data_IF_456284477573
#
_entry.id   IF_456284477573
#
_cell.length_a   1.000
_cell.length_b   1.000
_cell.length_c   1.000
_cell.angle_alpha   90.00
_cell.angle_beta   90.00
_cell.angle_gamma   90.00
#
_symmetry.space_group_name_H-M   'P 1'
#
loop_
_entity.id
_entity.type
_entity.pdbx_description
1 polymer ?
#
# COMPACT_ATOMS: atom_id res chain seq x y z
N UNK A 1 -32.57 -22.52 3.58
CA UNK A 1 -31.71 -21.52 3.35
C UNK A 1 -30.11 -21.79 3.57
N UNK A 2 -29.85 -22.25 4.13
CA UNK A 2 -28.11 -22.50 4.80
C UNK A 2 -27.72 -23.03 3.63
N UNK A 3 -27.93 -23.88 2.45
CA UNK A 3 -27.16 -24.33 1.80
C UNK A 3 -27.32 -23.53 0.17
N UNK A 4 -28.54 -22.72 0.30
CA UNK A 4 -28.41 -21.20 -1.31
C UNK A 4 -27.82 -20.37 -0.51
N UNK A 5 -27.34 -20.03 0.23
CA UNK A 5 -26.55 -19.33 1.02
C UNK A 5 -24.84 -19.20 0.72
N UNK A 6 -24.67 -20.71 0.85
CA UNK A 6 -23.33 -21.43 0.64
C UNK A 6 -23.13 -21.41 -0.68
N UNK A 7 -23.70 -21.61 -1.40
CA UNK A 7 -23.55 -22.04 -2.87
C UNK A 7 -23.64 -20.54 -3.74
N UNK A 8 -24.31 -19.44 -3.27
CA UNK A 8 -23.92 -17.79 -3.24
C UNK A 8 -22.99 -17.54 -3.09
N UNK A 9 -22.54 -17.99 -1.74
CA UNK A 9 -20.85 -17.33 -1.54
C UNK A 9 -19.95 -18.03 -2.47
N UNK A 10 -19.86 -19.17 -2.40
CA UNK A 10 -18.75 -20.28 -3.85
C UNK A 10 -18.68 -19.34 -4.91
N UNK A 11 -20.47 -19.22 -5.80
CA UNK A 11 -20.31 -18.38 -6.68
C UNK A 11 -19.32 -16.96 -6.61
N UNK A 12 -19.93 -16.29 -6.23
CA UNK A 12 -19.03 -14.90 -5.89
C UNK A 12 -17.66 -15.45 -5.74
N UNK A 13 -16.75 -16.40 -5.12
CA UNK A 13 -15.66 -16.80 -5.51
C UNK A 13 -14.96 -17.02 -6.16
N UNK A 14 -16.06 -17.98 -7.36
CA UNK A 14 -15.48 -18.43 -8.18
C UNK A 14 -15.26 -17.51 -9.35
N UNK A 15 -16.17 -16.31 -9.23
CA UNK A 15 -16.08 -14.95 -10.34
C UNK A 15 -15.25 -14.20 -9.81
N UNK A 16 -14.86 -13.67 -8.50
CA UNK A 16 -13.72 -12.85 -8.38
C UNK A 16 -12.23 -13.66 -8.39
N UNK A 17 -12.60 -14.47 -8.49
CA UNK A 17 -11.36 -15.38 -8.68
C UNK A 17 -11.12 -15.71 -10.26
N UNK A 18 -12.37 -15.74 -11.43
CA UNK A 18 -12.15 -15.51 -12.85
C UNK A 18 -11.95 -14.04 -13.62
N UNK A 19 -12.38 -13.08 -12.70
CA UNK A 19 -11.99 -11.84 -12.80
C UNK A 19 -10.46 -11.20 -12.53
N UNK A 20 -9.65 -11.76 -11.14
CA UNK A 20 -8.17 -11.71 -10.76
C UNK A 20 -7.62 -12.15 -12.11
N UNK A 21 -8.14 -13.63 -12.53
CA UNK A 21 -7.68 -14.66 -13.28
C UNK A 21 -7.22 -13.70 -14.68
N UNK A 22 -8.43 -13.30 -15.20
CA UNK A 22 -8.72 -12.51 -16.38
C UNK A 22 -7.33 -11.34 -16.35
N UNK A 23 -7.34 -10.09 -14.87
CA UNK A 23 -6.55 -9.78 -14.87
C UNK A 23 -4.85 -10.36 -14.94
N UNK A 24 -5.04 -10.76 -14.20
CA UNK A 24 -3.05 -11.98 -14.47
C UNK A 24 -2.87 -12.69 -15.88
N UNK A 25 -4.03 -12.81 -16.59
CA UNK A 25 -3.60 -13.60 -17.87
C UNK A 25 -2.36 -12.75 -18.55
N UNK A 26 -3.16 -11.42 -18.60
CA UNK A 26 -1.81 -10.59 -19.46
C UNK A 26 -0.24 -10.38 -18.76
N UNK A 27 0.46 -10.89 -19.36
CA UNK A 27 2.01 -10.71 -18.98
C UNK A 27 2.29 -9.05 -18.52
N UNK A 28 1.14 -8.12 -18.95
CA UNK A 28 1.34 -6.54 -18.51
C UNK A 28 0.34 -6.70 -18.07
N UNK A 29 -0.03 -6.20 -16.57
CA UNK A 29 -1.03 -6.38 -15.87
C UNK A 29 -1.60 -4.68 -16.10
N UNK A 30 -1.00 -3.44 -16.43
CA UNK A 30 -1.47 -2.52 -16.83
C UNK A 30 -1.68 -2.03 -18.27
N UNK A 31 -1.71 -2.92 -18.88
CA UNK A 31 -2.71 -3.25 -20.47
C UNK A 31 -4.42 -2.54 -20.05
N UNK A 32 -4.57 -3.11 -19.19
CA UNK A 32 -6.39 -3.51 -19.30
C UNK A 32 -6.50 -2.18 -18.57
N UNK A 33 -6.21 -1.25 -17.77
CA UNK A 33 -6.33 0.14 -17.32
C UNK A 33 -5.82 0.85 -18.38
N UNK A 34 -5.26 0.97 -19.33
CA UNK A 34 -4.46 1.79 -20.10
C UNK A 34 -5.57 1.78 -21.18
N UNK A 35 -6.17 0.99 -21.67
CA UNK A 35 -7.35 0.25 -22.71
C UNK A 35 -8.51 1.25 -22.05
N UNK A 36 -8.66 0.97 -20.93
CA UNK A 36 -10.27 1.59 -20.20
C UNK A 36 -9.94 3.04 -20.00
N UNK A 37 -8.63 3.52 -20.09
CA UNK A 37 -8.22 4.97 -19.72
C UNK A 37 -8.25 5.58 -20.83
N UNK A 38 -7.66 4.79 -21.92
CA UNK A 38 -7.88 5.50 -23.45
C UNK A 38 -9.35 5.48 -23.99
N UNK A 39 -9.99 4.68 -23.71
CA UNK A 39 -11.22 4.72 -24.37
C UNK A 39 -12.18 5.61 -24.10
N UNK A 40 -12.30 5.92 -22.48
CA UNK A 40 -12.62 7.30 -22.08
C UNK A 40 -12.69 8.62 -22.38
N UNK A 41 -11.08 9.14 -23.14
CA UNK A 41 -9.97 9.58 -23.71
C UNK A 41 -10.47 10.23 -24.83
N UNK A 42 -10.84 8.68 -25.65
CA UNK A 42 -10.97 8.65 -27.14
C UNK A 42 -12.43 9.51 -27.06
N UNK A 43 -13.54 8.53 -26.27
CA UNK A 43 -14.82 9.49 -25.76
C UNK A 43 -14.69 11.15 -26.01
N UNK A 44 -13.96 11.60 -25.16
CA UNK A 44 -13.63 12.90 -25.25
C UNK A 44 -13.15 13.84 -26.34
N UNK A 45 -12.18 12.95 -26.97
CA UNK A 45 -12.15 13.53 -28.23
C UNK A 45 -12.50 13.72 -29.27
N UNK A 46 -13.59 12.97 -29.52
CA UNK A 46 -15.09 12.98 -30.40
C UNK A 46 -15.19 14.14 -30.54
N UNK A 47 -15.85 14.57 -29.48
CA UNK A 47 -16.69 16.22 -28.82
C UNK A 47 -15.80 17.11 -27.85
N UNK A 48 -14.76 17.57 -27.83
CA UNK A 48 -14.08 18.29 -26.61
C UNK A 48 -15.10 19.79 -26.02
N UNK A 49 -16.13 19.33 -25.62
CA UNK A 49 -17.08 20.48 -25.13
C UNK A 49 -17.23 19.60 -23.85
N UNK A 50 -18.14 20.52 -22.76
CA UNK A 50 -18.28 20.17 -21.40
C UNK A 50 -19.66 19.59 -21.53
N UNK A 51 -20.25 19.25 -22.79
CA UNK A 51 -21.74 19.01 -23.16
C UNK A 51 -20.91 17.24 -23.05
N UNK A 52 -20.06 17.22 -23.18
CA UNK A 52 -19.54 15.17 -23.54
C UNK A 52 -20.03 14.33 -22.10
N UNK A 53 -20.47 13.28 -22.37
CA UNK A 53 -20.37 12.42 -21.46
C UNK A 53 -19.24 12.08 -20.91
N UNK A 54 -18.00 12.05 -21.18
CA UNK A 54 -16.93 12.11 -20.58
C UNK A 54 -16.49 13.07 -19.94
N UNK A 55 -16.77 14.20 -19.93
CA UNK A 55 -16.22 15.33 -19.36
C UNK A 55 -16.19 15.62 -17.66
N UNK A 56 -17.13 15.06 -17.20
CA UNK A 56 -17.07 14.26 -15.55
C UNK A 56 -16.07 13.87 -15.44
N UNK A 57 -15.66 12.73 -16.49
CA UNK A 57 -14.92 12.03 -15.53
C UNK A 57 -13.39 12.49 -15.89
N UNK A 58 -12.74 13.46 -16.81
CA UNK A 58 -11.52 13.81 -17.11
C UNK A 58 -11.45 15.33 -16.25
N UNK A 59 -12.33 16.23 -15.73
CA UNK A 59 -12.36 17.57 -15.38
C UNK A 59 -13.84 17.40 -14.37
N UNK A 60 -13.43 18.88 -12.82
CA UNK A 60 -14.06 18.99 -12.03
C UNK A 60 -15.49 19.12 -12.55
N UNK A 61 -16.50 19.01 -12.02
CA UNK A 61 -17.62 19.38 -12.23
C UNK A 61 -18.15 20.19 -10.97
N UNK A 62 -19.67 20.93 -11.30
CA UNK A 62 -20.21 22.24 -10.45
C UNK A 62 -19.28 22.98 -10.37
N UNK A 63 -18.16 23.85 -11.12
CA UNK A 63 -18.15 24.97 -11.01
C UNK A 63 -18.96 26.15 -10.88
N UNK A 64 -18.77 26.95 -9.92
CA UNK A 64 -19.25 27.99 -9.40
C UNK A 64 -19.49 29.40 -10.18
N UNK A 65 -20.17 30.12 -10.46
CA UNK A 65 -19.45 31.65 -11.75
C UNK A 65 -18.70 32.00 -11.17
N UNK A 66 -17.86 32.25 -12.72
CA UNK A 66 -16.78 33.12 -12.14
C UNK A 66 -16.61 34.57 -11.58
N UNK A 67 -16.06 34.73 -10.51
CA UNK A 67 -16.23 35.91 -9.79
C UNK A 67 -16.95 37.21 -10.34
N UNK A 68 -18.07 37.27 -10.05
CA UNK A 68 -18.62 38.73 -9.96
C UNK A 68 -18.10 39.49 -9.35
N UNK A 69 -17.50 40.80 -9.85
CA UNK A 69 -16.84 41.85 -9.41
C UNK A 69 -15.48 41.77 -9.60
N UNK A 70 -14.69 41.47 -10.49
CA UNK A 70 -13.46 42.41 -10.81
C UNK A 70 -11.61 41.34 -9.44
N UNK A 71 -12.86 40.90 -8.83
CA UNK A 71 -11.51 40.20 -7.70
C UNK A 71 -11.18 39.07 -8.57
N UNK A 72 -9.74 38.67 -8.48
CA UNK A 72 -8.67 37.83 -8.81
C UNK A 72 -9.24 36.38 -8.22
N UNK A 73 -10.50 36.40 -7.82
CA UNK A 73 -10.79 34.93 -6.69
C UNK A 73 -10.94 33.90 -7.77
N UNK A 74 -9.97 32.72 -7.09
CA UNK A 74 -10.08 31.62 -7.86
C UNK A 74 -11.73 30.83 -8.13
N UNK A 75 -11.94 29.76 -8.99
CA UNK A 75 -12.80 29.90 -9.44
C UNK A 75 -13.10 28.51 -8.38
N UNK A 76 -14.35 28.76 -8.14
CA UNK A 76 -15.15 27.82 -6.90
C UNK A 76 -16.23 26.71 -7.75
N UNK A 77 -15.46 25.66 -6.46
CA UNK A 77 -16.54 24.51 -6.97
C UNK A 77 -17.54 23.89 -5.58
N UNK A 78 -18.78 23.33 -6.06
CA UNK A 78 -19.43 23.01 -5.28
C UNK A 78 -19.36 21.21 -5.80
N UNK A 79 -19.99 20.78 -4.92
CA UNK A 79 -20.04 19.13 -4.78
C UNK A 79 -21.18 18.33 -5.73
N UNK A 80 -20.83 16.96 -6.06
CA UNK A 80 -22.23 16.26 -6.55
C UNK A 80 -21.72 14.93 -6.98
N UNK A 81 -22.84 13.99 -7.62
CA UNK A 81 -23.04 12.98 -8.33
C UNK A 81 -21.71 12.60 -9.43
N UNK A 82 -21.74 13.48 -10.07
CA UNK A 82 -20.73 13.94 -11.16
C UNK A 82 -19.37 13.53 -10.69
N UNK A 83 -18.88 14.18 -9.18
CA UNK A 83 -17.75 13.69 -9.21
C UNK A 83 -17.48 12.45 -8.92
N UNK A 84 -18.35 11.35 -8.60
CA UNK A 84 -17.79 10.01 -8.56
C UNK A 84 -17.20 9.40 -10.33
N UNK A 85 -18.07 9.82 -11.06
CA UNK A 85 -17.39 9.45 -12.57
C UNK A 85 -15.57 10.51 -12.31
N UNK A 86 -15.17 11.47 -11.59
CA UNK A 86 -14.43 11.49 -11.55
C UNK A 86 -13.17 10.75 -10.68
N UNK A 87 -13.45 10.79 -9.59
CA UNK A 87 -13.25 9.33 -8.92
C UNK A 87 -12.90 8.16 -9.75
N UNK A 88 -13.73 7.50 -10.21
CA UNK A 88 -13.77 5.91 -11.07
C UNK A 88 -12.62 6.12 -12.09
N UNK A 89 -12.63 7.49 -12.87
CA UNK A 89 -12.17 7.83 -14.16
C UNK A 89 -10.23 8.07 -13.06
N UNK A 90 -9.84 8.42 -12.23
CA UNK A 90 -8.83 8.78 -11.92
C UNK A 90 -7.98 7.13 -11.17
N UNK A 91 -9.28 6.54 -10.65
CA UNK A 91 -8.92 4.77 -10.09
C UNK A 91 -7.93 4.10 -10.83
N UNK A 92 -9.18 3.93 -12.74
CA UNK A 92 -8.11 3.50 -13.56
C UNK A 92 -7.07 4.02 -13.71
N UNK A 93 -6.81 5.47 -13.71
CA UNK A 93 -5.57 6.15 -14.34
C UNK A 93 -4.39 5.37 -13.16
N UNK A 94 -4.75 5.70 -12.03
CA UNK A 94 -3.80 5.33 -11.02
C UNK A 94 -3.83 3.96 -11.52
N UNK A 95 -4.70 3.49 -11.19
CA UNK A 95 -4.31 1.36 -11.48
C UNK A 95 -3.24 1.51 -12.68
N UNK A 96 -3.71 2.11 -13.82
CA UNK A 96 -2.46 2.24 -14.81
C UNK A 96 -1.58 2.72 -14.48
N UNK A 97 -0.73 3.80 -14.13
CA UNK A 97 0.39 4.35 -13.61
C UNK A 97 1.37 3.18 -12.50
N UNK A 98 0.19 2.91 -11.30
CA UNK A 98 0.84 1.75 -10.23
C UNK A 98 1.56 0.40 -11.23
N UNK A 99 0.64 -0.17 -11.88
CA UNK A 99 1.00 -1.31 -12.75
C UNK A 99 2.29 -0.87 -13.74
N UNK A 100 2.38 -0.04 -14.52
CA UNK A 100 3.51 0.27 -15.34
C UNK A 100 4.76 0.75 -14.45
N UNK A 101 4.78 1.54 -13.28
CA UNK A 101 5.83 1.93 -12.48
C UNK A 101 6.09 0.83 -11.80
N UNK A 102 5.40 -0.22 -11.48
CA UNK A 102 5.85 -1.25 -11.14
C UNK A 102 6.60 -2.36 -11.69
N UNK A 103 5.88 -2.43 -12.80
CA UNK A 103 6.37 -3.80 -13.51
C UNK A 103 7.78 -2.92 -14.75
N UNK A 104 7.64 -1.64 -14.97
CA UNK A 104 8.41 -1.13 -16.16
C UNK A 104 9.76 -0.68 -15.49
N UNK A 105 9.65 0.44 -14.22
CA UNK A 105 10.62 1.18 -13.39
C UNK A 105 11.10 0.60 -12.42
N UNK A 106 10.12 0.12 -11.45
CA UNK A 106 10.49 -0.21 -10.33
C UNK A 106 11.02 -1.86 -9.61
N UNK A 107 10.60 -2.68 -10.55
CA UNK A 107 10.96 -4.10 -10.69
C UNK A 107 12.14 -4.08 -11.47
N UNK A 108 12.59 -3.53 -12.21
CA UNK A 108 13.82 -3.74 -13.15
C UNK A 108 15.05 -2.82 -11.86
N UNK A 109 14.43 -1.92 -11.41
CA UNK A 109 15.26 -0.77 -10.64
C UNK A 109 15.66 -2.15 -9.24
N UNK A 110 15.23 -3.00 -8.65
CA UNK A 110 15.08 -4.23 -7.76
C UNK A 110 15.75 -4.89 -8.13
N UNK A 111 15.98 -5.08 -9.33
CA UNK A 111 17.04 -6.41 -9.94
C UNK A 111 18.22 -5.51 -9.72
N UNK A 112 18.66 -4.36 -10.07
CA UNK A 112 19.89 -3.33 -10.73
C UNK A 112 20.09 -3.06 -8.94
N UNK A 113 19.21 -3.24 -8.11
CA UNK A 113 19.71 -3.29 -6.56
C UNK A 113 20.37 -4.57 -6.10
N UNK A 114 20.16 -5.95 -6.93
CA UNK A 114 20.54 -7.05 -6.30
C UNK A 114 19.70 -8.17 -5.56
N UNK A 115 18.22 -7.30 -5.59
CA UNK A 115 17.49 -8.14 -5.08
C UNK A 115 17.20 -9.38 -5.90
N UNK A 116 17.61 -10.23 -5.24
CA UNK A 116 17.40 -11.49 -5.72
C UNK A 116 15.87 -12.75 -5.73
N UNK A 117 15.17 -12.26 -4.69
CA UNK A 117 13.83 -12.73 -4.15
C UNK A 117 13.18 -11.81 -5.44
N UNK A 118 11.90 -12.90 -5.53
CA UNK A 118 10.67 -12.63 -6.49
C UNK A 118 10.06 -11.48 -5.54
N UNK A 119 9.16 -12.06 -4.43
CA UNK A 119 8.64 -11.77 -3.57
C UNK A 119 9.16 -9.96 -2.81
N UNK A 120 10.38 -10.44 -2.32
CA UNK A 120 11.34 -9.00 -2.11
C UNK A 120 11.33 -7.98 -3.26
N UNK A 121 11.36 -8.29 -4.57
CA UNK A 121 11.23 -7.80 -5.42
C UNK A 121 9.88 -6.94 -5.21
N UNK A 122 8.85 -7.95 -5.66
CA UNK A 122 7.29 -7.34 -5.90
C UNK A 122 6.71 -6.18 -4.25
N UNK A 123 7.73 -6.53 -3.15
CA UNK A 123 7.23 -5.30 -2.38
C UNK A 123 8.29 -4.28 -2.12
N UNK A 124 9.26 -4.20 -2.64
CA UNK A 124 10.14 -3.36 -2.70
C UNK A 124 9.43 -1.89 -4.05
N UNK A 125 9.20 -2.48 -4.67
CA UNK A 125 8.20 -2.20 -5.83
C UNK A 125 7.00 -1.75 -5.62
N UNK A 126 6.21 -2.29 -5.18
CA UNK A 126 5.63 -1.33 -4.09
C UNK A 126 5.64 -0.43 -3.21
N UNK A 127 6.60 -0.91 -2.34
CA UNK A 127 6.65 0.53 -1.77
C UNK A 127 7.56 1.40 -2.25
N UNK A 128 8.14 1.66 -3.34
CA UNK A 128 9.12 2.78 -4.08
C UNK A 128 7.77 3.15 -4.59
N UNK A 129 6.53 2.80 -5.31
CA UNK A 129 5.57 3.44 -6.15
C UNK A 129 4.41 4.34 -4.85
N UNK A 130 4.41 3.61 -4.02
CA UNK A 130 4.17 4.51 -2.55
C UNK A 130 5.01 5.95 -2.47
N UNK A 131 6.11 5.42 -2.28
CA UNK A 131 6.67 6.40 -2.03
C UNK A 131 6.74 7.64 -3.50
N UNK A 132 7.01 7.23 -4.48
CA UNK A 132 6.88 8.11 -5.46
C UNK A 132 5.52 9.01 -5.52
N UNK A 133 4.96 8.52 -5.56
CA UNK A 133 3.12 9.02 -5.59
C UNK A 133 2.77 9.99 -4.29
N UNK A 134 3.48 9.63 -2.99
CA UNK A 134 3.64 10.88 -2.30
C UNK A 134 4.27 11.52 -1.97
N UNK A 135 5.46 11.68 -2.93
CA UNK A 135 6.58 12.18 -3.56
C UNK A 135 6.25 13.68 -3.89
N UNK A 136 5.38 13.03 -4.81
CA UNK A 136 4.43 14.20 -6.01
C UNK A 136 2.64 14.70 -5.33
N UNK A 137 1.95 14.00 -4.70
CA UNK A 137 0.95 14.35 -3.93
C UNK A 137 1.10 15.19 -2.91
N UNK A 138 1.92 15.13 -1.83
CA UNK A 138 2.14 15.50 -0.74
C UNK A 138 3.03 17.11 -0.41
N UNK A 139 3.86 17.34 -1.67
CA UNK A 139 3.49 19.17 -0.92
C UNK A 139 2.81 19.38 -1.94
N UNK A 140 1.89 19.01 -2.97
CA UNK A 140 0.93 19.62 -3.19
C UNK A 140 0.23 19.71 -2.25
N UNK A 141 -0.58 18.48 -1.25
CA UNK A 141 -1.79 18.80 -0.30
C UNK A 141 -0.85 19.54 0.72
N UNK A 142 0.15 19.84 1.05
CA UNK A 142 0.51 20.83 2.22
C UNK A 142 0.71 22.74 1.66
N UNK A 143 1.12 22.62 0.34
CA UNK A 143 0.28 23.95 -0.56
C UNK A 143 -0.92 23.77 -0.27
N UNK A 144 -1.72 23.41 -0.98
CA UNK A 144 -3.18 23.40 -0.22
C UNK A 144 -3.52 23.93 0.73
N UNK A 145 -3.36 22.88 1.52
CA UNK A 145 -3.41 23.45 3.38
C UNK A 145 -2.90 24.79 3.64
N UNK A 146 -2.02 25.07 2.88
CA UNK A 146 -1.52 26.12 3.86
C UNK A 146 -1.98 27.74 3.40
N UNK A 147 -2.68 27.50 1.71
CA UNK A 147 -4.42 28.06 1.57
C UNK A 147 -5.04 28.10 2.54
N UNK A 148 -5.30 27.27 3.71
CA UNK A 148 -6.71 27.46 4.19
C UNK A 148 -6.20 27.99 5.69
N UNK A 149 -7.01 27.84 6.46
CA UNK A 149 -6.75 28.23 8.02
C UNK A 149 -6.69 26.86 9.01
N UNK A 150 -6.59 25.73 7.94
CA UNK A 150 -6.14 24.70 8.61
C UNK A 150 -4.38 24.87 8.67
N UNK A 151 -3.74 25.60 8.19
CA UNK A 151 -2.17 25.47 8.08
C UNK A 151 -1.73 25.23 9.45
N UNK A 152 -0.42 24.67 9.10
CA UNK A 152 0.11 23.58 10.17
C UNK A 152 -1.05 23.12 11.57
N UNK A 153 -1.75 22.08 10.66
CA UNK A 153 -2.93 21.36 11.62
C UNK A 153 -3.83 22.45 13.10
N UNK A 154 -3.83 23.36 12.35
CA UNK A 154 -5.02 24.21 12.70
C UNK A 154 -6.25 23.78 13.00
N UNK A 155 -6.65 23.07 14.44
CA UNK A 155 -7.74 22.58 14.52
C UNK A 155 -8.73 23.46 14.23
N UNK A 156 -8.85 25.10 15.00
CA UNK A 156 -9.86 25.92 15.03
C UNK A 156 -10.26 26.36 13.05
N UNK A 157 -9.43 26.46 12.58
CA UNK A 157 -9.57 26.56 11.16
C UNK A 157 -10.33 25.23 10.63
N UNK A 158 -10.48 24.27 10.86
CA UNK A 158 -11.38 23.26 10.95
C UNK A 158 -12.77 23.50 10.59
N UNK A 159 -13.32 24.13 11.72
CA UNK A 159 -14.59 24.15 11.78
C UNK A 159 -14.82 25.73 11.89
N UNK A 160 -14.06 26.65 12.07
CA UNK A 160 -14.08 27.77 11.51
C UNK A 160 -14.88 28.08 10.30
N UNK A 161 -16.07 29.26 10.36
CA UNK A 161 -16.64 29.51 8.65
C UNK A 161 -17.66 28.36 8.27
N UNK A 162 -17.92 27.21 9.63
CA UNK A 162 -18.11 25.86 8.62
C UNK A 162 -19.71 26.13 8.44
N UNK A 163 -20.40 25.84 7.00
CA UNK A 163 -20.09 24.55 6.44
C UNK A 163 -19.62 25.07 5.12
N UNK A 164 -18.12 24.58 5.13
CA UNK A 164 -17.67 24.63 3.59
C UNK A 164 -17.65 24.09 2.26
N UNK A 165 -19.02 24.42 1.65
CA UNK A 165 -19.63 24.18 0.80
C UNK A 165 -19.04 24.00 -0.49
N UNK A 166 -18.39 25.17 -0.76
CA UNK A 166 -17.01 24.92 -2.03
C UNK A 166 -15.81 25.42 -1.62
N UNK A 167 -14.69 24.83 -2.52
CA UNK A 167 -13.78 24.80 -1.99
C UNK A 167 -13.10 25.43 -3.97
N UNK A 168 -12.07 25.43 -3.94
CA UNK A 168 -11.07 26.19 -5.30
C UNK A 168 -10.51 24.35 -5.83
N UNK A 169 -10.83 25.07 -7.51
CA UNK A 169 -10.28 24.04 -8.02
C UNK A 169 -8.80 23.11 -7.57
N UNK A 170 -8.15 23.55 -6.78
CA UNK A 170 -6.73 22.88 -6.60
C UNK A 170 -7.31 21.56 -5.59
N UNK A 171 -7.65 22.69 -4.22
CA UNK A 171 -8.87 21.42 -3.68
C UNK A 171 -9.43 20.53 -3.24
N UNK A 172 -10.36 20.78 -4.51
CA UNK A 172 -11.26 20.05 -4.83
C UNK A 172 -10.77 18.89 -5.43
N UNK A 173 -10.40 19.17 -6.62
CA UNK A 173 -9.01 17.98 -7.45
C UNK A 173 -8.06 17.46 -6.11
N UNK A 174 -7.80 17.69 -5.48
CA UNK A 174 -7.13 17.02 -4.56
C UNK A 174 -7.29 16.04 -3.78
N UNK A 175 -8.78 16.55 -3.20
CA UNK A 175 -9.53 15.70 -2.57
C UNK A 175 -10.05 14.47 -3.01
N UNK A 176 -10.12 14.82 -4.31
CA UNK A 176 -10.83 13.69 -5.42
C UNK A 176 -9.64 12.87 -5.76
N UNK A 177 -9.03 13.25 -6.20
CA UNK A 177 -7.32 12.21 -6.66
C UNK A 177 -6.99 11.43 -5.37
N UNK A 178 -7.04 12.43 -4.21
CA UNK A 178 -6.70 11.26 -2.65
C UNK A 178 -8.07 10.53 -2.74
N UNK A 179 -9.29 10.91 -3.07
CA UNK A 179 -10.57 9.53 -2.93
C UNK A 179 -10.56 8.61 -3.80
N UNK A 180 -9.34 8.64 -5.28
CA UNK A 180 -9.74 7.75 -5.87
C UNK A 180 -8.28 7.15 -5.71
N UNK A 181 -7.81 7.60 -5.23
CA UNK A 181 -6.34 6.51 -4.44
C UNK A 181 -6.45 5.53 -3.57
N UNK A 182 -7.45 6.38 -2.59
CA UNK A 182 -7.90 5.07 -1.55
C UNK A 182 -8.66 3.99 -2.39
N UNK A 183 -9.95 4.73 -3.35
CA UNK A 183 -10.62 3.57 -4.17
C UNK A 183 -10.02 2.28 -4.94
N UNK A 184 -8.83 3.31 -5.52
CA UNK A 184 -7.47 1.68 -6.06
C UNK A 184 -6.95 0.85 -5.02
N UNK A 185 -6.30 1.59 -4.07
CA UNK A 185 -6.32 0.33 -2.72
C UNK A 185 -7.14 -0.41 -2.69
N UNK A 186 -8.41 0.00 -2.27
CA UNK A 186 -9.45 -0.94 -2.24
C UNK A 186 -9.45 -1.84 -3.22
N UNK A 187 -9.54 -1.72 -4.93
CA UNK A 187 -9.79 -2.55 -5.95
C UNK A 187 -8.53 -3.24 -5.80
N UNK A 188 -7.10 -3.13 -5.75
CA UNK A 188 -6.48 -3.62 -5.59
C UNK A 188 -6.37 -4.94 -4.61
N UNK A 189 -6.99 -4.60 -3.30
CA UNK A 189 -7.23 -5.70 -2.01
C UNK A 189 -8.17 -6.31 -2.99
N UNK A 190 -9.53 -6.20 -3.07
CA UNK A 190 -10.26 -7.04 -3.29
C UNK A 190 -10.03 -7.94 -4.56
N UNK A 191 -9.23 -7.39 -5.91
CA UNK A 191 -8.57 -8.49 -7.04
C UNK A 191 -7.88 -9.17 -6.15
N UNK A 192 -7.29 -9.24 -4.79
CA UNK A 192 -5.61 -9.57 -4.57
C UNK A 192 -4.72 -9.72 -5.50
N UNK A 193 -4.85 -8.61 -6.40
CA UNK A 193 -3.40 -7.78 -6.89
C UNK A 193 -2.16 -7.59 -5.71
N UNK A 194 -2.36 -7.73 -4.42
CA UNK A 194 -1.23 -7.54 -3.42
C UNK A 194 -0.85 -9.18 -2.64
N UNK A 195 0.07 -9.56 -2.33
CA UNK A 195 -0.09 -10.61 -1.23
C UNK A 195 -0.64 -10.60 0.53
N UNK A 196 -1.10 -11.33 0.65
CA UNK A 196 -1.50 -11.71 1.59
C UNK A 196 -0.62 -10.93 2.73
N UNK A 197 -0.95 -9.52 3.81
CA UNK A 197 0.06 -9.41 4.54
C UNK A 197 -0.27 -10.18 6.38
N UNK A 198 0.14 -10.88 7.03
CA UNK A 198 0.15 -10.67 8.68
C UNK A 198 -1.14 -9.64 9.33
N UNK A 199 -0.79 -8.56 8.83
CA UNK A 199 -2.07 -7.76 9.84
C UNK A 199 -3.23 -7.29 8.58
N UNK A 200 -3.54 -8.64 7.69
CA UNK A 200 -4.50 -7.74 6.54
C UNK A 200 -6.06 -7.73 7.09
N UNK A 201 -6.15 -8.34 8.62
CA UNK A 201 -7.33 -8.23 9.20
C UNK A 201 -7.37 -6.46 9.27
N UNK A 202 -6.32 -6.32 10.26
CA UNK A 202 -5.96 -4.94 10.60
C UNK A 202 -6.47 -3.70 9.44
N UNK A 203 -5.63 -4.38 7.93
CA UNK A 203 -5.27 -3.20 6.79
C UNK A 203 -6.76 -3.47 6.34
N UNK A 204 -7.87 -4.66 6.24
CA UNK A 204 -9.42 -4.57 6.19
C UNK A 204 -9.92 -3.14 6.82
N UNK A 205 -9.77 -3.25 8.42
CA UNK A 205 -10.37 -2.56 9.72
C UNK A 205 -10.53 -1.22 9.06
N UNK A 206 -8.78 -1.01 8.50
CA UNK A 206 -8.53 0.03 8.55
C UNK A 206 -9.20 0.72 6.83
N UNK A 207 -9.43 -0.18 5.84
CA UNK A 207 -9.51 0.30 4.43
C UNK A 207 -11.20 0.51 4.95
N UNK A 208 -12.05 0.15 6.05
CA UNK A 208 -13.28 0.49 5.68
C UNK A 208 -13.31 1.75 6.65
N UNK A 209 -12.72 1.76 7.80
CA UNK A 209 -12.55 3.40 8.33
C UNK A 209 -12.34 4.47 7.55
N UNK A 210 -11.30 3.97 6.52
CA UNK A 210 -10.68 5.29 5.93
C UNK A 210 -11.86 6.16 4.94
N UNK A 211 -12.56 4.78 3.89
CA UNK A 211 -13.13 5.26 2.96
C UNK A 211 -14.29 5.64 3.73
N UNK A 212 -14.80 5.14 4.86
CA UNK A 212 -16.19 5.82 5.71
C UNK A 212 -15.81 7.17 6.02
N UNK A 213 -14.59 7.59 6.48
CA UNK A 213 -14.02 8.74 7.10
C UNK A 213 -14.00 9.48 5.58
N UNK A 214 -13.55 9.32 4.68
CA UNK A 214 -13.49 10.51 3.43
C UNK A 214 -14.94 10.45 2.65
N UNK A 215 -15.85 9.26 2.77
CA UNK A 215 -17.15 9.66 2.38
C UNK A 215 -18.08 10.96 2.88
N UNK A 216 -18.12 10.10 4.46
CA UNK A 216 -18.67 11.29 5.04
C UNK A 216 -18.03 12.82 5.34
N UNK A 217 -17.02 12.92 5.27
CA UNK A 217 -16.47 13.99 5.15
C UNK A 217 -16.84 14.88 3.72
N UNK A 218 -16.69 14.12 2.73
CA UNK A 218 -16.90 14.99 1.70
C UNK A 218 -18.26 15.02 1.60
N UNK A 219 -19.31 14.17 2.25
CA UNK A 219 -20.44 14.39 1.87
C UNK A 219 -21.31 15.54 2.55
N UNK A 220 -20.25 15.84 4.06
CA UNK A 220 -20.97 16.40 4.96
C UNK A 220 -20.26 17.75 5.55
N UNK A 221 -19.21 17.85 4.26
CA UNK A 221 -18.30 19.27 4.23
C UNK A 221 -16.80 19.42 5.20
N UNK A 222 -16.82 18.39 5.95
CA UNK A 222 -15.50 18.40 6.51
C UNK A 222 -14.32 18.62 6.21
N UNK A 223 -14.58 18.81 4.80
CA UNK A 223 -12.97 18.88 3.78
C UNK A 223 -11.78 19.20 4.72
N UNK A 224 -11.90 19.93 5.43
CA UNK A 224 -10.70 20.99 5.82
C UNK A 224 -10.48 20.21 7.05
N UNK A 225 -10.83 19.16 8.06
CA UNK A 225 -10.80 18.49 8.82
C UNK A 225 -9.70 17.04 7.97
N UNK A 226 -10.30 16.69 6.86
CA UNK A 226 -10.06 15.86 6.04
C UNK A 226 -8.32 16.09 4.98
N UNK A 227 -8.33 17.06 4.93
CA UNK A 227 -6.94 17.30 4.61
C UNK A 227 -6.05 17.05 5.49
N UNK A 228 -6.18 17.82 6.52
CA UNK A 228 -5.21 17.50 7.84
C UNK A 228 -4.84 16.25 8.18
N UNK A 229 -5.99 14.82 7.88
CA UNK A 229 -5.76 13.62 8.41
C UNK A 229 -4.98 13.04 6.99
N UNK A 230 -5.25 13.72 5.34
CA UNK A 230 -4.51 13.03 4.20
C UNK A 230 -2.96 13.00 4.65
N UNK A 231 -2.90 14.42 5.00
CA UNK A 231 -0.95 15.29 4.93
C UNK A 231 -0.44 14.26 6.26
N UNK A 232 -0.98 13.94 7.09
CA UNK A 232 -0.27 13.06 8.30
C UNK A 232 -0.17 11.89 7.66
N UNK A 233 -0.99 11.66 7.26
CA UNK A 233 -1.11 10.24 6.52
C UNK A 233 -0.16 9.70 5.49
N UNK A 234 -0.33 10.78 4.45
CA UNK A 234 0.78 10.63 3.45
C UNK A 234 1.80 10.92 4.10
N UNK A 235 2.53 12.02 4.48
CA UNK A 235 4.06 12.08 4.76
C UNK A 235 4.85 10.93 5.66
N UNK A 236 3.93 10.35 6.93
CA UNK A 236 4.75 9.21 7.50
C UNK A 236 4.33 7.93 6.81
N UNK A 237 3.99 8.12 5.83
CA UNK A 237 3.64 6.46 4.42
C UNK A 237 4.84 6.74 4.05
N UNK A 238 5.39 8.51 3.54
CA UNK A 238 6.41 8.04 2.20
C UNK A 238 7.72 7.43 3.54
N UNK A 239 7.68 8.05 4.69
CA UNK A 239 8.87 7.54 5.64
C UNK A 239 8.77 6.40 5.60
N UNK A 240 7.82 5.41 6.19
CA UNK A 240 7.67 4.07 6.18
C UNK A 240 7.72 3.24 4.74
N UNK A 241 7.63 3.62 3.21
CA UNK A 241 7.96 3.10 2.57
C UNK A 241 9.57 3.28 1.63
N UNK A 242 9.89 4.58 2.12
CA UNK A 242 11.03 4.58 1.62
C UNK A 242 12.18 3.94 2.54
N UNK A 243 11.93 3.88 4.18
CA UNK A 243 12.52 3.09 4.99
C UNK A 243 12.56 1.50 4.73
N UNK A 244 11.21 1.09 3.96
CA UNK A 244 11.28 -0.44 3.75
C UNK A 244 11.86 -0.88 2.52
N UNK A 245 11.78 0.29 1.65
CA UNK A 245 12.36 0.51 0.55
C UNK A 245 14.51 0.22 0.70
N UNK A 246 14.65 0.78 1.49
CA UNK A 246 16.39 0.76 2.02
C UNK A 246 16.75 -0.56 2.86
N UNK A 247 15.33 -1.31 3.25
CA UNK A 247 15.47 -2.41 3.96
C UNK A 247 15.44 -3.47 2.66
N UNK A 248 15.15 -3.61 2.06
CA UNK A 248 15.16 -4.67 0.98
C UNK A 248 16.05 -4.86 -0.16
N UNK A 249 17.30 -3.59 0.04
CA UNK A 249 18.12 -3.15 -0.84
C UNK A 249 19.25 -3.68 -0.03
N UNK A 250 19.14 -3.78 1.58
CA UNK A 250 20.44 -3.79 2.35
C UNK A 250 20.93 -2.39 2.44
N UNK A 251 20.44 -1.57 2.55
CA UNK A 251 21.23 -0.20 2.24
C UNK A 251 21.99 0.43 4.02
N UNK A 252 22.80 0.81 3.84
CA UNK A 252 23.77 1.76 4.96
C UNK A 252 22.82 2.77 5.56
N UNK A 253 21.73 3.37 4.41
CA UNK A 253 21.39 4.02 5.10
C UNK A 253 19.62 4.05 6.08
N UNK A 254 19.35 1.99 6.17
CA UNK A 254 18.15 1.76 6.36
C UNK A 254 17.93 2.24 8.00
N UNK A 255 19.10 2.29 9.02
CA UNK A 255 19.36 2.68 10.03
C UNK A 255 18.55 3.98 10.40
N UNK A 256 18.92 4.52 9.68
CA UNK A 256 18.99 6.52 9.82
C UNK A 256 17.29 6.52 9.26
N UNK A 257 17.23 5.97 7.98
CA UNK A 257 15.75 6.34 7.76
C UNK A 257 14.45 5.40 8.31
N UNK A 258 15.16 4.47 8.97
CA UNK A 258 13.64 4.20 9.88
C UNK A 258 13.43 4.73 11.44
N UNK A 259 15.11 5.13 11.72
CA UNK A 259 14.64 6.33 12.71
C UNK A 259 13.93 7.35 12.67
N UNK A 260 14.00 8.05 11.84
CA UNK A 260 13.66 9.32 10.87
C UNK A 260 11.71 9.05 10.54
N UNK A 261 11.30 7.54 10.25
CA UNK A 261 10.52 6.95 10.36
C UNK A 261 10.04 7.04 11.60
N UNK A 262 9.99 6.44 12.27
CA UNK A 262 9.63 6.27 13.93
C UNK A 262 9.16 7.33 14.24
N UNK A 263 10.33 8.40 14.49
CA UNK A 263 9.84 9.68 14.89
C UNK A 263 8.43 10.84 13.74
N UNK A 264 8.64 11.07 12.89
CA UNK A 264 8.07 11.13 11.98
C UNK A 264 6.01 10.57 12.31
N UNK A 265 5.94 9.24 12.60
CA UNK A 265 5.09 8.61 12.66
C UNK A 265 4.38 8.80 14.14
N UNK A 266 5.18 9.27 15.07
CA UNK A 266 4.75 9.76 16.31
C UNK A 266 4.31 10.95 16.46
N UNK A 267 5.13 11.99 15.56
CA UNK A 267 4.47 13.34 15.60
C UNK A 267 3.31 13.45 14.78
N UNK A 268 3.49 12.70 13.59
CA UNK A 268 1.99 13.20 12.52
C UNK A 268 0.96 12.07 13.07
N UNK A 269 1.09 10.96 13.49
CA UNK A 269 -0.05 9.97 13.98
C UNK A 269 -0.01 9.58 14.95
N UNK A 270 0.65 10.40 15.71
CA UNK A 270 0.00 9.98 17.11
C UNK A 270 -0.37 11.73 17.94
N UNK A 271 1.17 12.68 17.44
CA UNK A 271 0.83 14.16 18.52
C UNK A 271 -0.06 14.67 17.62
N UNK A 272 0.13 14.64 16.24
CA UNK A 272 -1.10 15.41 15.06
C UNK A 272 -2.48 15.05 15.52
N UNK A 273 -2.56 13.85 15.17
CA UNK A 273 -4.13 13.34 14.95
C UNK A 273 -5.03 13.29 16.51
N UNK A 274 -3.94 13.03 17.56
CA UNK A 274 -4.28 13.20 18.78
C UNK A 274 -4.88 14.52 19.24
N UNK A 275 -4.26 15.99 18.43
CA UNK A 275 -4.87 17.18 18.58
C UNK A 275 -6.37 16.86 18.19
N UNK A 276 -6.54 16.68 17.03
CA UNK A 276 -7.63 16.69 16.13
C UNK A 276 -8.77 15.99 16.84
N UNK A 277 -8.32 14.66 17.14
CA UNK A 277 -9.37 13.77 18.11
C UNK A 277 -9.99 14.15 19.24
N UNK A 278 -8.91 15.14 19.90
CA UNK A 278 -8.91 16.48 21.22
C UNK A 278 -10.13 17.18 20.89
N UNK A 279 -10.06 18.00 19.91
CA UNK A 279 -10.91 19.07 19.17
C UNK A 279 -12.52 18.50 19.06
N UNK A 280 -12.41 17.01 18.55
CA UNK A 280 -13.38 16.34 18.55
C UNK A 280 -14.34 16.11 19.71
N UNK A 281 -13.38 15.93 20.86
CA UNK A 281 -14.32 15.57 22.15
C UNK A 281 -15.44 16.49 22.44
N UNK A 282 -16.44 15.71 23.67
CA UNK A 282 -17.56 16.58 23.87
C UNK A 282 -17.13 17.73 24.97
N UNK A 283 -17.62 18.91 24.36
CA UNK A 283 -17.38 20.82 24.25
C UNK A 283 -15.69 21.12 24.06
N UNK A 284 -15.13 20.16 23.35
CA UNK A 284 -13.82 20.50 22.32
C UNK A 284 -14.80 21.63 20.98
N UNK A 285 -13.27 21.75 20.01
CA UNK A 285 -13.66 22.86 18.72
C UNK A 285 -14.81 22.49 18.38
N UNK A 286 -14.92 21.20 17.66
CA UNK A 286 -16.51 20.64 16.87
C UNK A 286 -17.64 21.32 17.30
N UNK A 287 -17.66 20.91 18.95
CA UNK A 287 -18.97 21.56 19.24
C UNK A 287 -19.12 23.00 19.45
N UNK A 288 -18.21 23.71 19.48
CA UNK A 288 -18.21 25.16 20.12
C UNK A 288 -17.80 26.09 19.50
N UNK A 289 -16.90 25.80 18.21
CA UNK A 289 -16.35 27.10 17.10
C UNK A 289 -17.16 27.04 16.24
N UNK A 290 -18.57 27.88 15.93
CA UNK A 290 -19.56 28.23 14.81
C UNK A 290 -20.60 27.01 15.02
N UNK A 291 -21.46 27.56 14.81
CA UNK A 291 -23.28 26.56 14.76
C UNK A 291 -23.12 25.31 14.84
N UNK A 292 -24.10 24.75 16.27
CA UNK A 292 -23.85 23.57 16.39
C UNK A 292 -25.59 23.20 16.49
N UNK A 293 -26.10 23.14 15.37
CA UNK A 293 -27.09 22.72 15.43
C UNK A 293 -27.74 22.05 13.38
N UNK A 294 -27.56 20.94 13.67
CA UNK A 294 -28.62 20.22 12.46
C UNK A 294 -29.46 21.31 11.82
N UNK A 295 -28.74 21.44 10.23
CA UNK A 295 -29.99 22.37 9.23
C UNK A 295 -29.95 21.68 8.38
N UNK A 296 -30.79 21.34 7.48
CA UNK A 296 -30.64 20.54 5.89
C UNK A 296 -30.83 21.44 5.05
N UNK A 297 -31.39 22.80 5.02
CA UNK A 297 -31.64 23.34 3.84
C UNK A 297 -29.81 24.99 3.99
N UNK A 298 -29.65 24.87 5.30
CA UNK A 298 -28.33 25.81 5.45
C UNK A 298 -26.89 24.78 5.13
N UNK A 299 -27.44 23.48 4.84
CA UNK A 299 -26.12 22.37 4.65
C UNK A 299 -25.61 22.28 6.25
N UNK A 300 -25.64 22.73 6.98
CA UNK A 300 -25.23 22.77 8.67
C UNK A 300 -25.16 21.64 8.49
N UNK A 301 -24.58 20.31 8.84
CA UNK A 301 -24.23 19.31 9.42
C UNK A 301 -23.54 19.24 10.80
N UNK A 302 -22.80 20.21 11.40
CA UNK A 302 -22.28 19.67 13.01
C UNK A 302 -23.69 20.09 13.61
N UNK A 303 -23.63 18.73 14.43
CA UNK A 303 -24.46 18.31 15.43
C UNK A 303 -23.93 16.97 16.55
N UNK A 304 -24.72 16.89 17.66
CA UNK A 304 -24.57 15.66 18.26
C UNK A 304 -23.77 14.24 17.55
N UNK A 305 -24.86 14.05 16.55
CA UNK A 305 -25.14 12.86 16.09
C UNK A 305 -23.68 12.83 15.13
N UNK A 306 -23.15 13.66 14.59
CA UNK A 306 -22.26 14.18 13.46
C UNK A 306 -20.72 13.97 14.16
N UNK A 307 -20.73 14.63 15.36
CA UNK A 307 -19.36 14.73 16.42
C UNK A 307 -19.47 13.33 16.84
N UNK A 308 -19.95 12.63 17.38
CA UNK A 308 -19.99 10.98 17.67
C UNK A 308 -19.60 10.13 16.37
N UNK A 309 -19.86 10.22 15.69
CA UNK A 309 -19.18 9.37 14.28
C UNK A 309 -18.55 10.10 13.97
N UNK A 310 -18.55 11.21 13.31
CA UNK A 310 -16.52 11.79 13.20
C UNK A 310 -15.58 11.59 13.91
N UNK A 311 -15.93 11.37 15.59
CA UNK A 311 -14.78 11.17 17.01
C UNK A 311 -14.86 9.52 17.02
N UNK A 312 -15.67 8.74 16.70
CA UNK A 312 -15.80 7.27 16.42
C UNK A 312 -14.76 6.82 15.77
N UNK A 313 -14.84 7.06 14.12
CA UNK A 313 -14.51 7.09 13.15
C UNK A 313 -12.84 7.45 13.22
N UNK A 314 -12.50 8.45 13.66
CA UNK A 314 -11.27 8.92 13.96
C UNK A 314 -9.88 8.25 15.08
N UNK A 315 -11.24 7.91 16.50
CA UNK A 315 -10.81 6.90 17.37
C UNK A 315 -10.62 5.43 17.39
N UNK A 316 -11.17 5.27 16.15
CA UNK A 316 -10.80 3.75 15.46
C UNK A 316 -9.40 3.89 14.50
N UNK A 317 -9.49 4.95 13.41
CA UNK A 317 -8.35 5.54 12.78
C UNK A 317 -7.08 5.51 13.76
N UNK A 318 -6.75 6.13 15.35
CA UNK A 318 -6.12 5.78 16.18
C UNK A 318 -5.59 4.98 16.48
N UNK A 319 -6.85 4.16 16.84
CA UNK A 319 -6.52 2.69 17.66
C UNK A 319 -5.77 1.48 16.66
N UNK A 320 -5.92 2.17 15.16
CA UNK A 320 -4.85 1.56 14.12
C UNK A 320 -3.63 1.63 14.01
N UNK A 321 -3.49 3.11 13.97
CA UNK A 321 -2.15 3.82 14.01
C UNK A 321 -1.28 3.13 15.28
N UNK A 322 -2.35 2.82 16.67
CA UNK A 322 -1.17 2.43 17.85
C UNK A 322 -1.03 1.08 17.77
N UNK A 323 -2.05 0.32 16.87
CA UNK A 323 -1.65 -0.85 16.71
C UNK A 323 0.09 -1.22 15.75
N UNK A 324 -0.10 -0.29 14.52
CA UNK A 324 1.26 -0.43 13.83
C UNK A 324 2.74 0.37 14.64
N UNK A 325 2.02 1.32 15.53
CA UNK A 325 3.57 1.72 15.89
C UNK A 325 3.94 0.50 16.66
N UNK A 326 2.79 -0.25 17.64
CA UNK A 326 3.20 -1.26 18.59
C UNK A 326 4.42 -1.72 17.57
N UNK A 327 3.88 -2.60 16.06
CA UNK A 327 4.72 -3.58 15.14
C UNK A 327 5.91 -2.16 14.83
N UNK A 328 6.11 -1.38 14.90
CA UNK A 328 7.22 -0.67 14.56
C UNK A 328 8.16 -0.39 15.43
N UNK A 329 8.03 -0.39 16.86
CA UNK A 329 8.47 -0.33 18.12
C UNK A 329 8.88 -2.06 18.31
N UNK A 330 8.45 -2.87 17.91
CA UNK A 330 8.92 -4.22 18.05
C UNK A 330 10.07 -4.61 16.96
N UNK A 331 9.56 -4.02 15.60
CA UNK A 331 11.12 -3.97 14.55
C UNK A 331 12.02 -3.32 15.04
N UNK A 332 12.10 -2.30 15.95
CA UNK A 332 13.07 -1.49 16.18
C UNK A 332 13.57 -2.17 17.35
N UNK A 333 13.36 -3.36 18.58
CA UNK A 333 13.68 -3.58 19.44
C UNK A 333 14.60 -4.62 18.91
N UNK A 334 13.98 -5.37 17.45
CA UNK A 334 15.05 -6.33 16.87
C UNK A 334 15.70 -5.91 16.18
N UNK A 335 16.07 -4.69 15.87
CA UNK A 335 16.69 -4.22 14.63
C UNK A 335 18.06 -3.80 15.99
N UNK A 336 17.79 -2.88 16.78
CA UNK A 336 18.56 -2.84 18.09
C UNK A 336 19.06 -3.83 18.86
N UNK A 337 19.03 -4.61 19.15
CA UNK A 337 19.10 -5.75 20.18
C UNK A 337 19.58 -6.81 19.19
N UNK A 338 19.04 -7.30 18.28
CA UNK A 338 19.47 -8.42 17.67
C UNK A 338 20.52 -8.34 16.81
N UNK A 339 21.15 -7.06 16.22
CA UNK A 339 21.10 -6.78 15.43
C UNK A 339 20.60 -7.23 13.75
N UNK A 340 18.78 -7.61 13.41
CA UNK A 340 18.56 -8.19 12.70
C UNK A 340 17.49 -7.34 11.99
N UNK A 341 18.00 -6.59 10.99
CA UNK A 341 17.26 -5.58 9.71
C UNK A 341 16.18 -6.36 9.11
N UNK A 342 15.73 -6.76 9.98
CA UNK A 342 14.32 -7.94 9.13
C UNK A 342 13.14 -7.50 10.18
N UNK A 343 12.08 -6.87 9.44
CA UNK A 343 10.67 -6.30 10.09
C UNK A 343 9.52 -7.78 10.38
N UNK A 344 8.86 -8.06 11.01
CA UNK A 344 8.48 -9.37 11.19
C UNK A 344 7.44 -8.99 10.01
N UNK A 345 6.85 -7.99 9.62
CA UNK A 345 5.87 -8.05 8.06
C UNK A 345 6.85 -8.98 7.70
N UNK A 346 7.91 -8.36 6.91
CA UNK A 346 9.19 -8.98 6.02
C UNK A 346 9.16 -10.37 6.35
N UNK A 347 9.05 -11.20 7.67
CA UNK A 347 9.28 -12.44 7.77
C UNK A 347 8.37 -13.22 7.55
N UNK A 348 6.97 -12.82 7.51
CA UNK A 348 6.19 -13.35 6.81
C UNK A 348 5.89 -13.66 5.31
N UNK A 349 7.11 -12.95 4.62
CA UNK A 349 6.49 -12.53 3.30
C UNK A 349 8.16 -13.28 3.04
N UNK A 350 8.99 -13.71 3.34
CA UNK A 350 10.08 -15.29 3.30
C UNK A 350 9.62 -16.29 3.42
N UNK A 351 8.83 -16.58 5.27
CA UNK A 351 7.70 -17.97 5.19
C UNK A 351 6.95 -18.23 3.81
N UNK A 352 5.76 -16.87 3.59
CA UNK A 352 4.76 -17.23 2.41
C UNK A 352 6.23 -17.52 1.07
N UNK A 353 7.24 -16.96 0.91
CA UNK A 353 7.65 -17.51 -0.68
C UNK A 353 8.37 -18.96 -0.04
N UNK A 354 8.72 -19.16 1.04
CA UNK A 354 9.23 -20.63 1.45
C UNK A 354 8.17 -21.56 0.66
N UNK A 355 6.86 -21.39 1.41
CA UNK A 355 5.89 -22.16 1.36
C UNK A 355 5.73 -21.95 -0.28
N UNK A 356 6.01 -21.09 -0.80
CA UNK A 356 5.11 -21.33 -2.40
C UNK A 356 6.25 -21.90 -3.23
N UNK A 357 7.67 -21.80 -3.04
CA UNK A 357 8.55 -22.46 -3.37
C UNK A 357 8.55 -24.29 -2.84
N UNK A 358 7.81 -24.60 -2.02
CA UNK A 358 7.62 -25.95 -1.80
C UNK A 358 6.29 -26.94 -2.41
N UNK A 359 5.41 -25.29 -2.82
CA UNK A 359 4.02 -26.17 -3.41
C UNK A 359 4.70 -26.11 -5.14
N UNK A 360 5.68 -24.66 -5.64
CA UNK A 360 5.95 -24.89 -6.85
C UNK A 360 6.89 -26.16 -7.19
N UNK A 361 7.65 -26.91 -6.39
CA UNK A 361 9.00 -27.80 -6.72
C UNK A 361 8.22 -28.90 -7.04
N UNK A 362 8.78 -29.46 -8.26
CA UNK A 362 9.03 -30.71 -8.60
C UNK A 362 9.22 -31.58 -7.40
N UNK A 363 8.71 -32.24 -7.25
CA UNK A 363 9.01 -33.65 -6.16
C UNK A 363 10.53 -33.71 -6.23
N UNK A 364 10.94 -33.71 -5.32
CA UNK A 364 12.77 -34.45 -5.53
C UNK A 364 12.51 -35.73 -5.49
N UNK A 365 13.52 -36.44 -6.86
CA UNK A 365 13.17 -37.89 -7.13
C UNK A 365 13.04 -38.48 -5.88
N UNK A 366 12.27 -39.22 -5.90
CA UNK A 366 11.94 -40.02 -4.88
C UNK A 366 13.06 -41.33 -5.36
N UNK A 367 14.07 -41.68 -5.58
CA UNK A 367 14.39 -43.18 -5.42
C UNK A 367 14.18 -43.97 -4.09
N UNK A 368 12.94 -44.74 -4.93
CA UNK A 368 12.10 -45.48 -3.92
C UNK A 368 12.88 -46.29 -2.98
N UNK A 369 12.77 -47.10 -1.95
CA UNK A 369 13.73 -48.06 -1.21
C UNK A 369 12.58 -49.50 -0.86
N UNK A 370 13.47 -50.54 -1.38
CA UNK A 370 13.14 -51.97 -1.19
C UNK A 370 14.24 -52.82 -0.89
N UNK A 371 14.37 -52.89 0.66
CA UNK A 371 14.70 -54.56 0.94
C UNK A 371 15.83 -55.26 1.08
N UNK A 372 17.21 -55.49 1.68
CA UNK A 372 16.62 -56.47 3.15
C UNK A 372 17.78 -56.21 3.89
N UNK A 373 17.18 -56.19 5.26
CA UNK A 373 17.85 -56.56 6.49
C UNK A 373 17.96 -58.05 6.54
N UNK A 374 19.40 -59.05 6.81
CA UNK A 374 19.37 -59.72 8.03
C UNK A 374 20.84 -60.58 7.98
N UNK A 375 21.86 -60.21 8.92
CA UNK A 375 22.83 -60.67 9.34
C UNK A 375 23.22 -62.00 9.57
N UNK A 376 24.55 -62.45 10.05
CA UNK A 376 25.26 -63.03 11.07
C UNK A 376 26.08 -64.26 10.49
N UNK A 377 27.22 -64.19 10.96
CA UNK A 377 28.13 -65.25 11.57
C UNK A 377 28.54 -66.47 9.75
N UNK A 378 29.82 -66.35 9.93
CA UNK A 378 30.61 -68.06 9.73
C UNK A 378 31.45 -68.11 8.32
N UNK A 379 32.31 -68.16 8.62
CA UNK A 379 33.78 -68.95 8.04
C UNK A 379 33.76 -69.99 7.18
N UNK A 380 35.36 -70.34 6.66
CA UNK A 380 35.87 -70.18 5.29
C UNK A 380 35.27 -71.12 4.30
N UNK A 381 36.07 -71.10 3.11
CA UNK A 381 37.19 -72.34 2.42
C UNK A 381 36.82 -71.99 0.93
N UNK A 382 37.69 -72.28 -0.38
CA UNK A 382 38.35 -73.10 -1.16
C UNK A 382 37.66 -72.59 -2.76
N UNK A 383 38.93 -72.34 -3.31
CA UNK A 383 39.32 -73.42 -5.01
C UNK A 383 38.97 -73.01 -6.06
N UNK A 384 39.85 -72.63 -6.88
CA UNK A 384 39.94 -72.85 -8.18
C UNK A 384 39.23 -71.81 -9.38
N UNK A 385 39.88 -71.31 -10.23
CA UNK A 385 40.95 -71.61 -10.79
C UNK A 385 41.13 -71.02 -12.16
N UNK A 386 42.54 -70.59 -12.76
CA UNK A 386 42.73 -70.58 -14.15
C UNK A 386 42.71 -69.14 -15.02
N UNK A 387 43.75 -68.38 -15.35
CA UNK A 387 44.84 -68.54 -15.35
C UNK A 387 45.69 -67.92 -16.27
N UNK A 388 46.87 -67.43 -16.56
CA UNK A 388 48.11 -67.23 -17.42
C UNK A 388 48.33 -65.95 -17.19
N UNK A 389 49.78 -65.67 -16.58
CA UNK A 389 50.23 -64.27 -16.85
C UNK A 389 51.32 -63.96 -18.39
N UNK A 390 52.63 -63.57 -17.56
CA UNK A 390 53.26 -62.65 -16.95
C UNK A 390 54.23 -61.52 -17.87
N UNK A 391 54.75 -60.68 -17.02
CA UNK A 391 56.15 -59.77 -17.15
C UNK A 391 55.92 -58.48 -16.75
N UNK A 392 57.10 -58.18 -15.40
CA UNK A 392 58.16 -57.80 -15.34
C UNK A 392 58.19 -56.47 -14.99
N UNK A 393 58.28 -56.25 -13.42
CA UNK A 393 59.47 -55.71 -13.03
C UNK A 393 59.81 -54.54 -13.07
N UNK A 394 60.28 -53.69 -11.53
CA UNK A 394 60.47 -52.89 -11.21
C UNK A 394 61.02 -51.31 -10.97
N UNK A 395 60.90 -50.48 -10.24
CA UNK A 395 62.26 -49.56 -9.32
C UNK A 395 61.83 -47.80 -9.16
N UNK A 396 61.77 -48.00 -7.96
CA UNK A 396 61.66 -46.85 -6.92
C UNK A 396 62.77 -45.36 -7.26
N UNK A 397 61.78 -44.42 -6.66
CA UNK A 397 63.41 -43.51 -5.72
C UNK A 397 62.12 -42.11 -5.86
N UNK A 398 61.48 -41.56 -4.57
CA UNK A 398 62.09 -41.13 -3.46
C UNK A 398 62.54 -40.25 -3.22
N UNK A 399 61.86 -38.94 -2.38
CA UNK A 399 62.00 -37.97 -1.31
C UNK A 399 62.24 -36.37 -2.01
N UNK A 400 62.13 -35.29 -1.58
CA UNK A 400 62.11 -34.46 -0.50
C UNK A 400 61.41 -33.15 -0.56
N UNK A 401 60.57 -32.49 -0.08
CA UNK A 401 60.52 -32.02 1.50
C UNK A 401 61.24 -30.58 1.55
N UNK A 402 60.23 -29.95 1.71
CA UNK A 402 61.10 -28.45 2.27
C UNK A 402 61.35 -27.19 1.98
N UNK A 403 60.94 -25.90 2.52
CA UNK A 403 59.84 -25.88 3.36
C UNK A 403 60.61 -23.61 3.60
N UNK A 404 59.50 -22.92 3.73
CA UNK A 404 59.35 -22.08 4.65
C UNK A 404 61.17 -20.84 4.37
N UNK A 405 60.81 -19.31 3.80
CA UNK A 405 60.82 -18.27 4.92
C UNK A 405 60.62 -16.85 4.16
N UNK A 406 60.01 -16.07 5.11
CA UNK A 406 60.13 -14.72 4.92
C UNK A 406 60.86 -13.53 3.20
N UNK A 407 59.90 -12.83 3.59
CA UNK A 407 59.63 -11.20 2.35
C UNK A 407 58.68 -10.66 3.53
#
# INVERSE_FOLDING_TARGET
MKRHAKNLSRAKRRKASSLAAAFQTHRRTWVVPLILATAILLVYAVNPTESNPAYPFIFLSYKLGDAVDGSSAAPQFGKGLRDILFVCFYTIVLTFTREFCIQEIFTPLARRCGVTSRAKRARFAENMYTALYIAFIGPWGMYLMYRTPVWYFNTHGMYEGFPHRTHEAGFKSYYLLQAAFWMQQVVVMVLGLEARRKDFNQLIGHHVVTVALVALSYRFHFGYMGIAVYITHDISDFFLSVSKSLNYIESKAQGWSFGLCVIMWIYLRHYINLRILYSALPGGEFSTVGPYVLDWEAEQYKCPLANVITFSLLAALQALNLFWLYCLFRAAYKFVILGVAKDDRSEAEDEGEEAEKMLDGKAPHKDDPLATVVGDSDVPAQVAGNGLGPSQGPVMHRKTRASVTNG
#
